data_IF_613049873262
#
_entry.id   IF_613049873262
#
_cell.length_a   1.000
_cell.length_b   1.000
_cell.length_c   1.000
_cell.angle_alpha   90.00
_cell.angle_beta   90.00
_cell.angle_gamma   90.00
#
_symmetry.space_group_name_H-M   'P 1'
#
loop_
_entity.id
_entity.type
_entity.pdbx_description
1 polymer ?
#
# COMPACT_ATOMS: atom_id res chain seq x y z
N UNK A 1 18.77 11.92 1.03
CA UNK A 1 18.89 11.34 2.19
C UNK A 1 18.67 12.51 3.58
N UNK A 2 18.04 12.78 4.03
CA UNK A 2 17.80 13.40 5.44
C UNK A 2 17.78 12.54 6.04
N UNK A 3 18.78 12.44 6.69
CA UNK A 3 19.07 12.16 7.85
C UNK A 3 18.69 12.70 8.80
N UNK A 4 17.48 12.40 10.03
CA UNK A 4 16.97 12.98 10.56
C UNK A 4 17.50 12.22 11.97
N UNK A 5 18.11 13.35 12.67
CA UNK A 5 18.60 13.30 14.09
C UNK A 5 17.70 12.65 15.37
N UNK A 6 17.35 11.51 15.30
CA UNK A 6 15.87 11.66 16.14
C UNK A 6 17.16 11.28 17.56
N UNK A 7 17.29 12.19 18.66
CA UNK A 7 17.64 12.63 19.41
C UNK A 7 16.74 12.19 20.77
N UNK A 8 15.78 12.42 20.48
CA UNK A 8 14.46 11.95 21.77
C UNK A 8 13.71 11.06 21.08
N UNK A 9 12.86 10.52 21.43
CA UNK A 9 11.61 10.10 21.64
C UNK A 9 10.79 9.71 22.58
N UNK A 10 9.62 10.79 22.79
CA UNK A 10 8.53 10.80 23.72
C UNK A 10 7.55 10.11 23.25
N UNK A 11 7.29 9.15 24.34
CA UNK A 11 5.67 7.78 23.90
C UNK A 11 5.67 7.90 25.59
N UNK A 12 4.76 9.06 26.32
CA UNK A 12 4.62 8.81 27.52
C UNK A 12 3.97 7.34 28.12
N UNK A 13 4.64 7.67 29.56
CA UNK A 13 4.28 6.42 30.33
C UNK A 13 2.68 5.84 30.48
N UNK A 14 2.06 5.39 30.88
CA UNK A 14 1.00 4.45 31.49
C UNK A 14 0.77 4.75 32.77
N UNK A 15 -0.39 4.46 33.36
CA UNK A 15 -0.84 4.26 34.22
C UNK A 15 -2.28 3.83 34.22
N UNK A 16 -2.73 2.79 34.91
CA UNK A 16 -3.73 1.97 34.68
C UNK A 16 -4.66 2.18 35.83
N UNK A 17 -6.01 2.93 35.43
CA UNK A 17 -7.05 2.94 36.47
C UNK A 17 -8.08 2.89 35.68
N UNK A 18 -8.86 1.39 35.85
CA UNK A 18 -10.25 1.34 35.24
C UNK A 18 -11.03 1.84 36.26
N UNK A 19 -12.00 3.07 35.29
CA UNK A 19 -13.12 2.65 35.92
C UNK A 19 -14.52 3.29 34.98
N UNK A 20 -15.16 2.69 34.99
CA UNK A 20 -16.74 2.06 33.92
C UNK A 20 -17.72 3.67 33.70
N UNK A 21 -18.05 3.80 32.60
CA UNK A 21 -19.02 4.69 31.93
C UNK A 21 -19.42 5.62 31.18
N UNK A 22 -19.59 4.93 30.19
CA UNK A 22 -20.94 5.34 29.27
C UNK A 22 -21.54 6.30 29.15
N UNK A 23 -21.66 6.51 27.46
CA UNK A 23 -22.62 7.32 26.62
C UNK A 23 -22.51 7.39 25.10
N UNK A 24 -23.25 7.25 24.29
CA UNK A 24 -23.47 6.98 22.80
C UNK A 24 -24.34 8.73 22.57
N UNK A 25 -23.28 8.15 21.12
CA UNK A 25 -24.25 9.22 19.90
C UNK A 25 -24.55 10.46 19.74
N UNK A 26 -23.55 10.98 18.59
CA UNK A 26 -24.58 11.97 17.69
C UNK A 26 -24.01 12.29 16.20
N UNK A 27 -24.86 12.28 15.57
CA UNK A 27 -24.40 12.40 13.78
C UNK A 27 -24.81 13.65 13.69
N UNK A 28 -24.30 14.80 13.34
CA UNK A 28 -25.29 15.54 12.24
C UNK A 28 -24.89 17.09 11.21
N UNK A 29 -24.29 16.68 10.39
CA UNK A 29 -23.80 17.85 9.16
C UNK A 29 -24.43 19.34 9.33
N UNK A 30 -23.37 20.25 9.27
CA UNK A 30 -23.50 21.92 8.50
C UNK A 30 -24.63 22.61 8.52
N UNK A 31 -24.20 23.88 8.96
CA UNK A 31 -24.04 25.04 8.14
C UNK A 31 -23.43 26.22 9.12
N UNK A 32 -22.24 27.19 8.15
CA UNK A 32 -21.82 28.41 8.30
C UNK A 32 -22.38 29.12 9.41
N UNK A 33 -21.18 29.95 9.84
CA UNK A 33 -20.40 31.13 9.84
C UNK A 33 -20.96 31.62 11.56
N UNK A 34 -19.64 32.19 11.99
CA UNK A 34 -18.90 33.28 12.71
C UNK A 34 -19.19 33.49 14.52
N UNK A 35 -18.49 33.95 15.21
CA UNK A 35 -18.24 34.47 16.49
C UNK A 35 -18.28 33.08 17.91
N UNK A 36 -17.69 32.85 17.59
CA UNK A 36 -17.04 32.70 19.29
C UNK A 36 -15.64 32.16 19.76
N UNK A 37 -14.38 32.93 19.42
CA UNK A 37 -13.27 32.80 19.82
C UNK A 37 -13.79 32.72 21.31
N UNK A 38 -13.67 32.34 22.05
CA UNK A 38 -13.07 32.24 23.43
C UNK A 38 -13.16 30.75 24.31
N UNK A 39 -13.11 29.90 23.79
CA UNK A 39 -13.58 28.82 24.10
C UNK A 39 -12.13 27.88 23.48
N UNK A 40 -11.25 28.36 23.02
CA UNK A 40 -10.46 27.20 22.04
C UNK A 40 -9.03 27.68 23.16
N UNK A 41 -8.76 28.45 23.80
CA UNK A 41 -7.77 29.01 24.37
C UNK A 41 -7.22 27.82 25.38
N UNK A 42 -8.39 27.92 26.80
CA UNK A 42 -7.70 26.71 27.49
C UNK A 42 -7.31 25.49 27.00
N UNK A 43 -8.08 24.75 26.47
CA UNK A 43 -8.03 23.23 25.69
C UNK A 43 -6.71 23.47 25.04
N UNK A 44 -6.17 24.77 24.16
CA UNK A 44 -4.62 24.49 23.47
C UNK A 44 -3.80 24.45 24.16
N UNK A 45 -3.48 25.34 25.38
CA UNK A 45 -2.86 26.11 26.55
C UNK A 45 -2.59 24.19 27.60
N UNK A 46 -3.63 23.74 27.69
CA UNK A 46 -3.49 23.10 28.43
C UNK A 46 -3.01 21.26 27.92
N UNK A 47 -3.07 21.53 26.54
CA UNK A 47 -2.80 20.35 25.76
C UNK A 47 -1.29 21.08 25.25
N UNK A 48 -0.69 21.72 25.25
CA UNK A 48 0.68 22.28 24.54
C UNK A 48 1.44 22.19 26.10
N UNK A 49 0.53 22.59 27.53
CA UNK A 49 1.38 22.12 28.42
C UNK A 49 1.99 20.83 28.57
N UNK A 50 1.08 20.15 28.57
CA UNK A 50 0.75 18.39 28.67
C UNK A 50 2.20 17.64 28.13
N UNK A 51 2.04 17.98 26.48
CA UNK A 51 2.75 18.02 25.75
C UNK A 51 4.29 18.29 25.84
N UNK A 52 4.42 19.15 26.93
CA UNK A 52 5.88 19.81 27.43
C UNK A 52 6.50 19.00 28.12
N UNK A 53 5.58 19.01 29.06
CA UNK A 53 5.65 18.29 30.34
C UNK A 53 5.74 16.49 29.50
N UNK A 54 5.02 15.68 28.79
CA UNK A 54 5.49 14.44 28.64
C UNK A 54 6.67 14.70 27.60
N UNK A 55 7.84 16.08 27.25
CA UNK A 55 8.55 15.47 25.97
C UNK A 55 10.00 15.78 27.42
N UNK A 56 9.67 16.79 28.21
CA UNK A 56 10.45 16.55 29.62
C UNK A 56 10.97 15.29 30.15
N UNK A 57 9.46 14.49 30.42
CA UNK A 57 9.87 13.13 30.96
C UNK A 57 10.20 12.51 29.56
N UNK A 58 10.79 12.72 28.67
CA UNK A 58 10.58 11.49 27.22
C UNK A 58 12.21 11.04 27.74
N UNK A 59 11.95 9.65 27.79
CA UNK A 59 13.32 9.23 27.97
C UNK A 59 14.12 9.36 26.92
N UNK A 60 15.50 8.99 26.58
CA UNK A 60 16.67 8.78 25.15
C UNK A 60 16.48 7.82 24.31
N UNK A 61 16.27 8.37 23.13
CA UNK A 61 15.76 7.09 22.03
C UNK A 61 16.79 6.32 22.49
N UNK A 62 18.51 6.16 22.56
CA UNK A 62 19.28 4.93 23.52
C UNK A 62 18.65 3.89 24.20
N UNK A 63 17.76 4.50 24.66
CA UNK A 63 17.04 3.47 25.91
C UNK A 63 15.82 2.36 25.08
N UNK A 64 15.33 2.89 23.94
CA UNK A 64 14.61 2.17 23.64
C UNK A 64 14.75 0.37 23.40
N UNK A 65 13.99 -0.18 23.54
CA UNK A 65 14.94 -1.78 23.80
C UNK A 65 15.32 -2.29 21.84
N UNK A 66 16.47 -2.81 21.97
CA UNK A 66 17.13 -3.21 20.85
C UNK A 66 18.43 -4.43 21.26
N UNK A 67 18.34 -5.28 20.19
CA UNK A 67 19.65 -6.40 20.43
C UNK A 67 20.89 -5.22 19.34
N UNK A 68 22.15 -5.46 19.32
CA UNK A 68 23.21 -4.99 18.99
C UNK A 68 23.15 -5.81 17.20
N UNK A 69 23.39 -5.12 15.85
CA UNK A 69 23.33 -5.58 14.46
C UNK A 69 24.04 -7.05 14.65
N UNK A 70 25.10 -7.37 15.33
CA UNK A 70 25.93 -8.55 15.14
C UNK A 70 24.46 -9.73 16.04
N UNK A 71 24.22 -9.44 17.19
CA UNK A 71 23.55 -10.05 17.94
C UNK A 71 22.42 -10.64 17.03
N UNK A 72 21.79 -9.63 16.63
CA UNK A 72 20.35 -9.78 15.49
C UNK A 72 20.34 -10.58 14.10
N UNK A 73 21.58 -10.37 13.91
CA UNK A 73 22.32 -11.39 12.81
C UNK A 73 21.99 -12.66 13.40
N UNK A 74 23.07 -12.74 14.36
CA UNK A 74 23.29 -14.25 14.70
C UNK A 74 21.89 -15.02 14.76
N UNK A 75 20.81 -13.95 15.70
CA UNK A 75 19.84 -14.82 15.77
C UNK A 75 18.53 -15.43 14.46
N UNK A 76 19.17 -14.78 13.62
CA UNK A 76 18.84 -15.17 12.14
C UNK A 76 19.17 -16.30 11.33
N UNK A 77 20.48 -16.50 11.77
CA UNK A 77 20.85 -17.49 11.38
C UNK A 77 20.75 -18.70 11.86
N UNK A 78 20.79 -19.92 11.20
CA UNK A 78 20.85 -21.64 11.78
C UNK A 78 21.28 -21.63 13.34
N UNK A 79 20.07 -22.16 14.14
CA UNK A 79 20.35 -22.04 15.39
C UNK A 79 20.04 -20.85 16.31
N UNK A 80 19.55 -19.43 15.70
CA UNK A 80 18.76 -18.56 16.10
C UNK A 80 17.44 -18.59 16.60
N UNK A 81 17.09 -18.22 17.47
CA UNK A 81 15.85 -17.74 17.87
C UNK A 81 14.73 -17.21 16.54
N UNK A 82 15.01 -16.39 15.54
CA UNK A 82 14.77 -15.88 14.58
C UNK A 82 14.80 -16.83 13.24
N UNK A 83 15.55 -17.72 12.79
CA UNK A 83 15.42 -18.16 12.38
C UNK A 83 14.67 -19.08 11.34
N UNK A 84 14.19 -19.20 10.08
CA UNK A 84 13.21 -19.19 9.24
C UNK A 84 11.62 -19.18 9.79
N UNK A 85 11.49 -17.90 10.40
CA UNK A 85 10.52 -17.08 10.53
C UNK A 85 10.09 -15.96 9.31
N UNK A 86 8.31 -16.54 8.96
CA UNK A 86 8.51 -15.17 8.33
C UNK A 86 8.23 -13.52 8.35
N UNK A 87 8.04 -12.62 8.46
CA UNK A 87 7.84 -11.29 8.36
C UNK A 87 6.95 -11.22 9.79
N UNK A 88 5.91 -11.89 9.43
CA UNK A 88 4.57 -11.77 10.66
C UNK A 88 4.96 -12.73 12.13
N UNK A 89 5.75 -13.51 12.26
CA UNK A 89 6.41 -14.67 12.99
C UNK A 89 7.21 -13.42 13.38
N UNK A 90 8.11 -13.01 13.07
CA UNK A 90 9.58 -12.16 13.07
C UNK A 90 9.06 -10.81 14.31
N UNK A 91 8.19 -10.58 13.26
CA UNK A 91 7.60 -8.72 14.05
C UNK A 91 6.74 -9.76 15.35
N UNK A 92 5.92 -10.58 15.67
CA UNK A 92 5.08 -11.53 16.79
C UNK A 92 6.33 -11.78 18.05
N UNK A 93 7.18 -12.29 17.75
CA UNK A 93 8.63 -12.57 18.10
C UNK A 93 9.66 -12.03 18.76
N UNK A 94 9.60 -10.31 17.99
CA UNK A 94 10.38 -9.53 18.85
C UNK A 94 9.34 -8.97 19.58
N UNK A 95 8.16 -8.71 19.73
CA UNK A 95 7.02 -8.34 20.48
C UNK A 95 6.89 -8.73 21.83
N UNK A 96 6.79 -9.94 21.71
CA UNK A 96 7.12 -10.54 23.41
C UNK A 96 8.71 -10.85 23.51
N UNK A 97 9.76 -10.64 22.52
CA UNK A 97 11.44 -10.43 23.11
C UNK A 97 11.34 -9.10 23.79
N UNK A 98 10.78 -8.15 23.52
CA UNK A 98 11.19 -6.86 23.27
C UNK A 98 10.45 -5.77 24.08
N UNK A 99 8.83 -6.33 23.70
CA UNK A 99 7.95 -5.98 24.32
C UNK A 99 6.76 -4.44 23.26
N UNK A 100 5.93 -3.80 23.81
CA UNK A 100 5.62 -3.39 23.04
C UNK A 100 5.73 -2.14 21.86
N UNK A 101 7.28 -1.92 22.31
CA UNK A 101 7.81 -0.86 21.60
C UNK A 101 9.73 -1.03 21.71
N UNK A 102 9.92 -1.25 20.18
CA UNK A 102 11.64 -1.94 19.77
C UNK A 102 12.17 -1.46 18.72
N UNK A 103 13.71 -1.24 18.89
CA UNK A 103 13.92 -0.60 17.10
C UNK A 103 14.32 -2.39 17.26
N UNK A 104 14.24 -2.48 15.38
CA UNK A 104 14.74 -3.75 14.95
C UNK A 104 16.01 -2.93 14.15
N UNK A 105 17.10 -3.75 14.57
CA UNK A 105 18.60 -2.76 13.79
C UNK A 105 18.38 -2.87 12.49
N UNK A 106 18.67 -1.82 11.58
CA UNK A 106 19.05 -1.95 10.58
C UNK A 106 20.39 -2.90 9.69
N UNK A 107 19.83 -3.40 8.71
CA UNK A 107 21.05 -4.16 8.23
C UNK A 107 21.43 -4.31 6.75
N UNK A 108 22.22 -4.92 6.14
CA UNK A 108 22.62 -4.71 4.49
C UNK A 108 22.36 -3.46 3.92
N UNK A 109 22.56 -2.44 4.19
CA UNK A 109 22.05 -0.93 4.08
C UNK A 109 20.56 -0.62 4.63
N UNK A 110 20.03 -1.36 5.37
CA UNK A 110 18.61 -0.56 5.66
C UNK A 110 18.68 0.31 6.88
N UNK A 111 18.08 1.25 7.27
CA UNK A 111 18.42 1.68 8.63
C UNK A 111 17.03 1.18 9.93
N UNK A 112 17.72 1.66 10.87
CA UNK A 112 17.16 1.05 12.06
C UNK A 112 15.38 1.39 11.79
N UNK A 113 14.85 0.59 12.36
CA UNK A 113 13.22 0.79 12.12
C UNK A 113 12.26 0.67 13.65
N UNK A 114 11.77 1.71 14.06
CA UNK A 114 11.26 1.14 15.09
C UNK A 114 9.74 1.09 15.21
N UNK A 115 9.61 0.06 16.30
CA UNK A 115 8.12 -0.84 15.75
C UNK A 115 7.35 -0.68 17.77
N UNK A 116 6.02 -0.17 17.07
CA UNK A 116 5.11 0.18 18.09
C UNK A 116 3.81 -0.95 17.64
N UNK A 117 3.26 -1.50 19.06
CA UNK A 117 2.19 -2.19 18.93
C UNK A 117 0.90 -1.85 19.65
N UNK A 118 1.06 -0.45 20.36
CA UNK A 118 0.40 0.72 21.10
C UNK A 118 -0.59 1.14 20.27
N UNK A 119 -1.85 0.90 20.01
CA UNK A 119 -2.91 1.55 19.37
C UNK A 119 -2.86 3.32 19.61
N UNK A 120 -2.14 3.80 21.09
CA UNK A 120 -2.30 5.17 21.13
C UNK A 120 -1.08 5.74 20.39
N UNK A 121 0.10 4.82 20.36
CA UNK A 121 1.08 5.28 19.40
C UNK A 121 1.27 5.51 17.93
N UNK A 122 0.12 5.01 17.30
CA UNK A 122 -0.60 5.22 15.88
C UNK A 122 -1.59 6.27 16.39
N UNK A 123 -2.26 6.90 16.77
CA UNK A 123 -2.89 8.28 16.44
C UNK A 123 -1.89 9.01 16.90
N UNK A 124 -0.96 8.94 17.73
CA UNK A 124 0.21 9.88 17.96
C UNK A 124 1.07 10.12 16.88
N UNK A 125 1.43 9.27 16.13
CA UNK A 125 2.41 9.20 15.05
C UNK A 125 1.45 9.88 13.82
N UNK A 126 0.21 9.12 13.78
CA UNK A 126 -0.55 9.90 12.78
C UNK A 126 -0.90 11.54 12.80
N UNK A 127 -1.90 11.83 13.77
CA UNK A 127 -1.72 13.27 14.31
C UNK A 127 -0.28 14.35 13.97
N UNK A 128 0.88 13.97 13.95
CA UNK A 128 2.35 14.16 13.96
C UNK A 128 2.69 13.79 12.17
N UNK A 129 2.21 13.62 11.28
CA UNK A 129 2.15 12.86 10.22
C UNK A 129 2.43 14.68 9.29
N UNK A 130 3.45 14.58 8.58
CA UNK A 130 3.70 15.82 7.97
C UNK A 130 3.01 16.12 6.28
N UNK A 131 2.98 17.60 5.34
CA UNK A 131 2.33 17.32 4.41
C UNK A 131 2.72 16.11 3.71
N UNK A 132 3.68 15.66 3.61
CA UNK A 132 4.05 14.75 2.85
C UNK A 132 4.79 13.65 3.74
N UNK A 133 4.13 12.54 4.10
CA UNK A 133 4.44 10.88 4.73
C UNK A 133 5.73 10.38 3.91
N UNK A 134 6.51 10.20 4.42
CA UNK A 134 7.47 9.35 3.94
C UNK A 134 7.44 7.87 4.31
N UNK A 135 6.87 6.88 3.52
CA UNK A 135 7.23 5.37 3.83
C UNK A 135 8.36 4.71 3.00
N UNK A 136 9.65 4.27 3.77
CA UNK A 136 10.80 4.02 3.20
C UNK A 136 11.14 2.61 2.44
N UNK A 137 10.10 2.11 1.94
CA UNK A 137 9.51 1.00 1.21
C UNK A 137 10.09 1.08 0.10
N UNK A 138 9.63 0.03 -0.76
CA UNK A 138 9.74 -0.22 -2.39
C UNK A 138 11.16 0.70 -3.31
N UNK A 139 12.28 0.06 -2.40
CA UNK A 139 12.71 0.54 -2.86
C UNK A 139 13.41 -0.55 -4.03
N UNK A 140 13.14 -1.76 -3.97
CA UNK A 140 13.38 -2.17 -5.51
C UNK A 140 12.89 -1.75 -6.49
N UNK A 141 11.37 -1.98 -6.15
CA UNK A 141 10.57 -0.70 -7.35
C UNK A 141 11.20 0.43 -7.85
N UNK A 142 11.45 1.26 -7.03
CA UNK A 142 12.30 2.79 -6.97
C UNK A 142 13.30 2.32 -7.98
N UNK A 143 14.25 1.31 -7.28
CA UNK A 143 15.42 0.97 -8.94
C UNK A 143 15.19 0.64 -9.90
N UNK A 144 13.97 -0.42 -9.99
CA UNK A 144 13.32 -0.85 -11.43
C UNK A 144 13.28 1.04 -12.16
N UNK A 145 12.10 1.28 -11.72
CA UNK A 145 11.94 2.36 -12.33
C UNK A 145 12.54 3.70 -12.17
N UNK A 146 13.78 3.84 -11.87
CA UNK A 146 14.66 5.14 -12.05
C UNK A 146 15.71 5.08 -12.15
N UNK A 147 16.35 3.35 -12.48
CA UNK A 147 17.67 3.05 -12.74
C UNK A 147 18.05 1.96 -14.35
N UNK A 148 16.70 1.33 -14.08
CA UNK A 148 16.52 0.12 -15.39
C UNK A 148 15.37 0.51 -16.31
N UNK A 149 14.66 1.51 -15.66
CA UNK A 149 13.85 1.45 -16.88
C UNK A 149 12.86 3.20 -17.07
N UNK A 150 14.05 3.86 -16.67
CA UNK A 150 14.61 4.96 -16.32
C UNK A 150 13.82 5.88 -17.89
N UNK A 151 14.04 5.27 -18.96
CA UNK A 151 13.83 5.86 -20.24
C UNK A 151 12.57 5.41 -20.53
N UNK A 152 11.46 4.99 -19.87
CA UNK A 152 9.84 4.67 -19.73
C UNK A 152 9.65 5.34 -18.94
N UNK A 153 9.69 5.50 -17.58
CA UNK A 153 8.74 6.09 -16.56
C UNK A 153 9.29 7.56 -16.32
N UNK A 154 10.41 8.38 -17.16
CA UNK A 154 11.25 9.01 -17.69
C UNK A 154 11.04 9.96 -15.24
N UNK A 155 10.72 11.06 -14.69
CA UNK A 155 9.73 11.45 -13.62
C UNK A 155 8.86 11.36 -13.29
N UNK A 156 8.20 10.74 -13.53
CA UNK A 156 6.83 9.48 -13.50
C UNK A 156 7.37 8.22 -12.66
N UNK A 157 7.36 7.94 -10.92
CA UNK A 157 7.95 6.92 -10.96
C UNK A 157 6.62 6.63 -10.33
N UNK A 158 5.54 6.88 -10.38
CA UNK A 158 4.07 6.65 -9.21
C UNK A 158 4.11 6.73 -8.01
N UNK A 159 3.27 6.58 -7.40
CA UNK A 159 2.43 6.45 -5.62
C UNK A 159 3.25 5.87 -5.17
N UNK A 160 3.87 4.66 -5.51
CA UNK A 160 4.63 3.24 -4.49
C UNK A 160 6.05 3.78 -4.69
N UNK A 161 6.27 4.01 -5.47
CA UNK A 161 8.08 4.44 -5.50
C UNK A 161 8.27 6.06 -4.95
N UNK A 162 7.78 7.03 -5.46
CA UNK A 162 8.09 8.54 -5.03
C UNK A 162 7.95 8.72 -3.35
N UNK A 163 8.14 9.60 -2.82
CA UNK A 163 7.89 10.48 -1.75
C UNK A 163 8.06 12.02 -1.49
N UNK A 164 7.53 12.86 -0.89
CA UNK A 164 7.67 14.54 -0.79
C UNK A 164 6.90 14.86 -1.80
N UNK A 165 7.35 16.29 -2.46
CA UNK A 165 6.31 16.94 -3.29
C UNK A 165 6.32 16.13 -4.71
N UNK A 166 6.60 15.48 -5.38
CA UNK A 166 6.52 14.32 -6.38
C UNK A 166 5.34 13.18 -5.81
N UNK A 167 5.71 12.81 -4.93
CA UNK A 167 4.39 12.37 -4.52
C UNK A 167 3.09 12.73 -4.55
N UNK A 168 2.99 13.94 -3.81
CA UNK A 168 1.78 14.96 -3.73
C UNK A 168 1.54 15.39 -4.76
N UNK A 169 1.97 15.62 -5.58
CA UNK A 169 1.56 15.78 -7.24
C UNK A 169 1.23 15.12 -7.85
N UNK A 170 1.28 13.25 -7.49
CA UNK A 170 0.43 12.68 -8.46
C UNK A 170 -0.26 12.01 -7.48
N UNK A 171 -0.34 12.49 -6.74
CA UNK A 171 -1.92 12.21 -5.80
C UNK A 171 -2.94 12.73 -6.03
N UNK A 172 -2.55 14.43 -6.37
CA UNK A 172 -3.21 15.16 -6.42
C UNK A 172 -4.10 15.00 -8.09
N UNK A 173 -3.57 14.13 -8.97
CA UNK A 173 -3.73 14.05 -10.25
C UNK A 173 -4.63 12.61 -10.04
N UNK A 174 -4.04 11.85 -9.36
CA UNK A 174 -4.77 10.45 -9.59
C UNK A 174 -6.23 9.98 -8.58
N UNK A 175 -5.63 11.24 -7.21
CA UNK A 175 -6.77 11.06 -6.17
C UNK A 175 -8.22 11.39 -6.60
N UNK A 176 -8.43 12.55 -7.13
CA UNK A 176 -9.68 12.59 -7.78
C UNK A 176 -10.63 11.58 -8.50
N UNK A 177 -9.90 11.10 -9.17
CA UNK A 177 -10.13 10.20 -10.24
C UNK A 177 -10.82 8.87 -9.72
N UNK A 178 -9.62 8.22 -9.17
CA UNK A 178 -10.15 6.75 -7.72
C UNK A 178 -10.90 6.69 -6.91
N UNK A 179 -11.20 7.98 -5.73
CA UNK A 179 -10.71 7.99 -4.81
C UNK A 179 -12.76 8.55 -4.46
N UNK A 180 -12.99 9.61 -5.52
CA UNK A 180 -14.28 10.19 -5.88
C UNK A 180 -15.56 9.09 -5.84
N UNK A 181 -16.51 8.90 -5.23
CA UNK A 181 -17.25 8.09 -4.75
C UNK A 181 -18.33 8.25 -6.28
N UNK A 182 -18.36 9.11 -6.91
CA UNK A 182 -18.94 9.56 -7.98
C UNK A 182 -18.40 8.72 -9.04
N UNK A 183 -16.80 8.25 -9.32
CA UNK A 183 -16.39 7.93 -10.77
C UNK A 183 -16.59 6.29 -10.06
N UNK A 184 -16.36 6.01 -9.13
CA UNK A 184 -16.95 4.63 -8.78
C UNK A 184 -18.01 3.94 -9.31
N UNK A 185 -19.15 4.86 -9.03
CA UNK A 185 -20.39 4.53 -9.60
C UNK A 185 -20.35 4.03 -11.32
N UNK A 186 -19.51 4.52 -12.01
CA UNK A 186 -19.46 3.95 -13.07
C UNK A 186 -19.19 2.71 -13.52
N UNK A 187 -18.41 1.96 -12.70
CA UNK A 187 -17.99 0.88 -12.78
C UNK A 187 -18.93 -0.32 -11.93
N UNK A 188 -19.83 0.11 -11.07
CA UNK A 188 -20.58 -0.46 -10.59
C UNK A 188 -21.01 -1.80 -11.51
N UNK A 189 -22.02 -1.55 -12.62
CA UNK A 189 -22.33 -1.90 -13.40
C UNK A 189 -21.29 -3.28 -14.06
N UNK A 190 -20.18 -3.01 -14.49
CA UNK A 190 -19.06 -3.70 -14.82
C UNK A 190 -18.66 -4.71 -13.92
N UNK A 191 -18.30 -4.40 -12.82
CA UNK A 191 -18.13 -4.93 -11.32
C UNK A 191 -19.28 -5.67 -11.04
N UNK A 192 -20.01 -6.12 -10.97
CA UNK A 192 -21.52 -6.63 -11.25
C UNK A 192 -21.40 -7.66 -12.17
N UNK A 193 -20.89 -7.36 -13.46
CA UNK A 193 -21.00 -8.93 -14.56
C UNK A 193 -19.76 -9.46 -14.14
N UNK A 194 -18.69 -8.93 -14.12
CA UNK A 194 -17.61 -9.54 -13.37
C UNK A 194 -17.81 -10.74 -11.98
N UNK A 195 -18.37 -9.93 -11.35
CA UNK A 195 -19.17 -11.02 -9.56
C UNK A 195 -20.12 -11.79 -10.58
N UNK A 196 -20.83 -11.98 -11.37
CA UNK A 196 -21.69 -12.84 -11.95
C UNK A 196 -21.55 -14.10 -12.59
N UNK A 197 -20.33 -13.53 -13.16
CA UNK A 197 -19.26 -13.87 -13.94
C UNK A 197 -18.25 -15.59 -13.02
N UNK A 198 -18.07 -14.92 -12.15
CA UNK A 198 -17.50 -15.45 -10.84
C UNK A 198 -18.29 -16.67 -10.18
N UNK A 199 -19.51 -16.17 -10.02
CA UNK A 199 -20.81 -17.16 -9.48
C UNK A 199 -20.88 -17.78 -10.35
N UNK A 200 -21.05 -17.86 -12.02
CA UNK A 200 -21.33 -18.82 -13.03
C UNK A 200 -20.00 -19.97 -13.18
N UNK A 201 -18.68 -19.44 -12.47
CA UNK A 201 -17.70 -20.24 -12.65
C UNK A 201 -17.61 -21.11 -11.63
N UNK A 202 -18.04 -20.57 -9.97
CA UNK A 202 -18.31 -21.53 -8.75
C UNK A 202 -19.35 -22.79 -9.37
N UNK A 203 -20.26 -22.23 -9.74
CA UNK A 203 -21.32 -23.51 -10.46
C UNK A 203 -21.11 -24.73 -10.89
N UNK A 204 -20.24 -24.23 -11.68
CA UNK A 204 -19.14 -24.94 -13.17
C UNK A 204 -18.55 -26.01 -12.51
N UNK A 205 -17.71 -25.28 -11.69
CA UNK A 205 -16.08 -26.16 -10.78
C UNK A 205 -16.61 -26.65 -9.53
N UNK A 206 -17.66 -26.60 -8.63
CA UNK A 206 -18.07 -27.56 -7.45
C UNK A 206 -18.65 -28.94 -8.24
N UNK A 207 -17.81 -29.27 -7.34
CA UNK A 207 -18.50 -30.91 -7.38
C UNK A 207 -19.99 -31.27 -7.55
N UNK A 208 -20.76 -31.59 -8.25
CA UNK A 208 -21.79 -31.89 -8.42
C UNK A 208 -22.86 -32.66 -7.20
N UNK A 209 -22.02 -33.17 -6.81
CA UNK A 209 -22.83 -34.16 -5.64
C UNK A 209 -22.54 -33.31 -4.32
N UNK A 210 -21.44 -33.31 -3.85
CA UNK A 210 -20.71 -32.57 -2.44
C UNK A 210 -21.32 -30.99 -2.35
N UNK A 211 -21.63 -30.35 -3.89
CA UNK A 211 -21.60 -28.76 -3.40
C UNK A 211 -20.60 -27.97 -3.37
N UNK A 212 -19.21 -28.94 -2.87
CA UNK A 212 -17.78 -28.36 -2.79
C UNK A 212 -16.86 -27.89 -3.36
N UNK A 213 -16.53 -26.54 -3.45
CA UNK A 213 -15.14 -26.19 -4.02
C UNK A 213 -14.12 -27.01 -4.19
N UNK A 214 -13.68 -26.90 -5.00
CA UNK A 214 -11.81 -27.80 -5.27
C UNK A 214 -11.01 -27.27 -4.29
N UNK A 215 -9.65 -28.05 -3.64
CA UNK A 215 -8.88 -27.52 -2.68
C UNK A 215 -8.01 -26.37 -3.41
N UNK A 216 -7.99 -26.23 -4.69
CA UNK A 216 -7.54 -24.60 -5.22
C UNK A 216 -8.19 -23.95 -5.27
N UNK A 217 -9.58 -23.83 -5.03
CA UNK A 217 -10.26 -22.49 -5.14
C UNK A 217 -9.94 -20.99 -4.91
N UNK A 218 -8.91 -20.99 -3.91
CA UNK A 218 -7.77 -19.78 -3.86
C UNK A 218 -7.65 -19.30 -5.24
N UNK A 219 -7.07 -20.36 -5.92
CA UNK A 219 -6.56 -19.66 -7.40
C UNK A 219 -7.63 -18.86 -8.16
N UNK A 220 -9.04 -19.31 -7.88
CA UNK A 220 -10.03 -18.72 -8.61
C UNK A 220 -10.55 -17.24 -7.93
N UNK A 221 -10.56 -17.25 -6.64
CA UNK A 221 -10.48 -16.23 -5.75
C UNK A 221 -9.36 -14.74 -6.36
N UNK A 222 -8.02 -15.68 -6.32
CA UNK A 222 -7.39 -14.64 -6.86
C UNK A 222 -7.15 -14.42 -8.60
N UNK A 223 -7.58 -15.29 -9.65
CA UNK A 223 -8.06 -14.35 -10.82
C UNK A 223 -9.01 -13.46 -10.78
N UNK A 224 -10.61 -13.70 -9.94
CA UNK A 224 -11.74 -12.51 -10.03
C UNK A 224 -11.18 -11.41 -9.70
N UNK A 225 -9.97 -11.38 -8.16
CA UNK A 225 -9.52 -10.32 -7.58
C UNK A 225 -8.95 -9.29 -8.76
N UNK A 226 -7.89 -10.12 -9.36
CA UNK A 226 -7.20 -9.44 -10.80
C UNK A 226 -7.99 -9.08 -12.16
N UNK A 227 -9.35 -9.99 -12.28
CA UNK A 227 -10.23 -9.61 -13.71
C UNK A 227 -11.10 -7.82 -13.35
N UNK A 228 -11.18 -8.18 -11.75
CA UNK A 228 -12.17 -7.13 -11.05
C UNK A 228 -11.15 -5.54 -10.86
N UNK A 229 -9.67 -5.78 -10.41
CA UNK A 229 -8.74 -4.33 -10.78
C UNK A 229 -8.38 -4.19 -11.87
N UNK A 230 -8.53 -5.48 -12.98
CA UNK A 230 -8.28 -4.91 -14.05
C UNK A 230 -9.30 -4.19 -15.14
N UNK A 231 -10.56 -4.48 -14.46
CA UNK A 231 -11.28 -3.57 -15.67
C UNK A 231 -11.59 -2.72 -14.77
N UNK A 232 -11.37 -1.62 -13.73
CA UNK A 232 -11.18 -0.76 -13.05
C UNK A 232 -10.17 -0.28 -13.79
N UNK A 233 -9.01 -0.38 -13.80
CA UNK A 233 -7.37 -0.10 -14.12
C UNK A 233 -7.10 0.25 -15.08
N UNK A 234 -7.72 -0.81 -16.06
CA UNK A 234 -7.31 -0.98 -17.88
C UNK A 234 -8.22 -0.63 -18.48
N UNK A 235 -9.55 -0.60 -17.73
CA UNK A 235 -10.70 -0.93 -18.56
C UNK A 235 -10.93 -2.02 -20.11
N UNK A 236 -10.24 -3.04 -19.26
CA UNK A 236 -10.12 -4.66 -19.55
C UNK A 236 -10.79 -5.62 -18.80
N UNK A 237 -11.69 -6.80 -19.66
CA UNK A 237 -11.94 -7.64 -18.91
C UNK A 237 -10.84 -8.66 -19.51
N UNK A 238 -10.39 -9.21 -18.97
CA UNK A 238 -8.73 -10.18 -18.96
C UNK A 238 -9.28 -11.56 -18.86
N UNK A 239 -10.64 -12.09 -18.87
CA UNK A 239 -11.72 -13.16 -19.27
C UNK A 239 -11.12 -14.30 -18.01
N UNK A 240 -10.40 -14.08 -16.72
CA UNK A 240 -9.48 -14.94 -16.55
C UNK A 240 -10.74 -15.77 -16.02
N UNK A 241 -11.96 -15.78 -15.81
CA UNK A 241 -12.96 -16.52 -15.44
C UNK A 241 -13.94 -17.67 -16.36
N UNK A 242 -13.48 -16.91 -17.53
CA UNK A 242 -13.95 -17.63 -18.65
C UNK A 242 -12.93 -18.79 -19.11
N UNK A 243 -13.65 -19.60 -19.96
CA UNK A 243 -12.36 -20.53 -20.67
C UNK A 243 -12.52 -19.98 -21.75
N UNK A 244 -11.38 -20.06 -22.07
CA UNK A 244 -10.92 -19.99 -24.29
C UNK A 244 -10.72 -18.13 -24.37
N UNK A 245 -10.66 -17.40 -23.39
CA UNK A 245 -10.50 -15.79 -23.14
C UNK A 245 -9.20 -15.84 -24.36
N UNK A 246 -9.53 -14.95 -25.18
CA UNK A 246 -8.38 -14.04 -26.18
C UNK A 246 -7.30 -13.63 -25.78
N UNK A 247 -7.76 -13.10 -24.08
CA UNK A 247 -6.56 -12.57 -23.37
C UNK A 247 -5.63 -13.07 -22.62
N UNK A 248 -6.05 -14.76 -22.72
CA UNK A 248 -5.79 -15.53 -21.88
C UNK A 248 -4.28 -15.71 -21.34
N UNK A 249 -3.30 -15.48 -22.21
CA UNK A 249 -2.41 -15.34 -22.57
C UNK A 249 -1.45 -14.11 -21.47
N UNK A 250 -2.01 -12.80 -21.56
CA UNK A 250 -1.46 -11.55 -21.45
C UNK A 250 -2.21 -11.56 -19.76
N UNK A 251 -3.37 -11.99 -19.84
CA UNK A 251 -4.42 -12.22 -18.48
C UNK A 251 -2.57 -13.42 -17.38
N UNK A 252 -2.52 -14.33 -17.94
CA UNK A 252 -2.02 -15.19 -17.40
C UNK A 252 -0.41 -15.18 -16.83
N UNK A 253 -0.27 -14.18 -18.24
CA UNK A 253 1.53 -13.39 -17.91
C UNK A 253 1.16 -12.51 -16.63
N UNK A 254 0.57 -11.73 -16.59
CA UNK A 254 0.07 -10.34 -15.31
C UNK A 254 -0.03 -11.14 -14.34
N UNK A 255 -0.89 -12.09 -13.99
CA UNK A 255 -1.23 -12.98 -13.22
C UNK A 255 -0.14 -13.54 -12.07
N UNK A 256 0.77 -14.15 -13.42
CA UNK A 256 1.97 -14.76 -12.66
C UNK A 256 3.08 -13.59 -11.99
N UNK A 257 3.32 -12.47 -12.77
CA UNK A 257 4.11 -11.14 -12.68
C UNK A 257 3.58 -10.66 -11.45
N UNK A 258 2.90 -10.65 -10.74
CA UNK A 258 2.02 -9.74 -9.97
C UNK A 258 2.20 -10.53 -8.37
N UNK A 259 1.68 -11.71 -8.63
CA UNK A 259 2.53 -12.77 -7.82
C UNK A 259 3.69 -12.73 -7.10
N UNK A 260 4.79 -13.03 -8.58
CA UNK A 260 6.13 -12.87 -8.09
C UNK A 260 6.60 -11.69 -7.65
N UNK A 261 6.24 -10.43 -8.52
CA UNK A 261 6.10 -8.92 -7.19
C UNK A 261 6.18 -9.20 -6.02
N UNK A 262 4.87 -9.59 -5.93
CA UNK A 262 4.09 -9.66 -4.31
C UNK A 262 5.13 -10.25 -3.36
N UNK A 263 5.11 -11.68 -3.71
CA UNK A 263 5.81 -12.42 -2.79
C UNK A 263 7.65 -11.79 -2.72
N UNK A 264 8.24 -11.56 -3.21
CA UNK A 264 9.45 -11.21 -3.88
C UNK A 264 9.89 -10.05 -2.94
N UNK A 265 9.03 -8.53 -3.79
CA UNK A 265 9.42 -7.72 -2.95
C UNK A 265 9.04 -8.02 -1.43
N UNK A 266 8.52 -8.95 -0.66
CA UNK A 266 7.87 -8.81 1.23
C UNK A 266 9.50 -9.57 1.22
N UNK A 267 10.11 -10.85 0.46
CA UNK A 267 11.26 -11.09 0.68
C UNK A 267 12.55 -10.21 0.92
N UNK A 268 12.50 -9.65 -0.13
CA UNK A 268 14.07 -8.94 -0.88
C UNK A 268 13.37 -7.60 0.16
N UNK A 269 12.33 -6.85 0.43
CA UNK A 269 12.40 -6.04 1.44
C UNK A 269 12.39 -5.93 2.97
N UNK A 270 11.94 -7.32 3.49
CA UNK A 270 11.65 -6.95 4.62
C UNK A 270 12.36 -8.50 5.29
N UNK A 271 13.01 -9.41 4.44
CA UNK A 271 14.19 -10.33 5.32
C UNK A 271 15.54 -9.44 4.98
N UNK A 272 16.16 -10.05 5.93
CA UNK A 272 17.97 -9.90 5.63
C UNK A 272 18.25 -10.02 3.76
N UNK A 273 18.69 -9.20 3.23
CA UNK A 273 19.19 -9.20 1.71
C UNK A 273 20.33 -8.72 1.11
N UNK A 274 21.02 -9.10 0.34
CA UNK A 274 22.14 -8.58 -0.32
C UNK A 274 21.45 -8.39 -1.29
N UNK A 275 20.58 -8.24 -1.90
CA UNK A 275 20.29 -7.85 -3.23
C UNK A 275 21.04 -6.19 -3.57
N UNK A 276 21.21 -5.17 -2.59
CA UNK A 276 21.77 -3.72 -2.54
C UNK A 276 23.11 -3.92 -3.04
N UNK A 277 23.87 -5.21 -2.50
CA UNK A 277 25.34 -5.37 -2.85
C UNK A 277 25.68 -6.05 -4.13
N UNK A 278 24.33 -7.32 -4.68
CA UNK A 278 24.96 -7.80 -5.69
C UNK A 278 23.76 -8.48 -6.32
N UNK A 279 23.37 -8.75 -7.52
CA UNK A 279 21.96 -8.90 -8.15
C UNK A 279 21.86 -10.31 -7.85
N UNK A 280 21.27 -10.53 -7.23
CA UNK A 280 21.24 -11.79 -6.71
C UNK A 280 20.03 -12.37 -7.76
N UNK A 281 19.85 -13.74 -7.57
CA UNK A 281 18.64 -14.28 -8.54
C UNK A 281 17.06 -14.24 -8.29
N UNK A 282 17.23 -13.65 -7.42
CA UNK A 282 15.24 -13.68 -6.06
C UNK A 282 15.38 -11.92 -7.18
N UNK A 283 16.73 -11.15 -6.94
CA UNK A 283 16.39 -9.56 -7.36
C UNK A 283 16.07 -9.67 -9.04
N UNK A 284 16.89 -10.46 -9.95
CA UNK A 284 16.22 -10.83 -10.94
C UNK A 284 15.50 -11.20 -11.62
N UNK A 285 14.83 -12.02 -11.13
CA UNK A 285 13.51 -12.34 -11.28
C UNK A 285 12.24 -11.26 -11.00
N UNK A 286 12.61 -10.82 -9.43
CA UNK A 286 11.80 -9.68 -9.32
C UNK A 286 12.05 -8.50 -10.31
N UNK A 287 13.05 -8.14 -10.91
CA UNK A 287 12.97 -6.91 -11.98
C UNK A 287 12.28 -7.45 -13.30
N UNK A 288 12.35 -9.12 -13.61
CA UNK A 288 11.71 -9.04 -14.78
C UNK A 288 10.11 -9.46 -14.47
N UNK A 289 9.73 -9.69 -13.04
CA UNK A 289 8.25 -9.50 -12.95
C UNK A 289 7.49 -8.19 -12.68
N UNK A 290 8.10 -7.02 -12.61
CA UNK A 290 7.84 -5.73 -12.96
C UNK A 290 7.83 -5.72 -14.31
N UNK A 291 9.14 -5.87 -15.28
CA UNK A 291 9.45 -5.92 -16.93
C UNK A 291 7.56 -6.28 -17.39
N UNK A 292 7.67 -7.38 -17.25
CA UNK A 292 6.31 -8.54 -17.49
C UNK A 292 5.18 -7.34 -16.97
N UNK A 293 4.95 -6.90 -15.88
CA UNK A 293 3.68 -6.00 -15.83
C UNK A 293 3.44 -4.79 -16.50
N UNK A 294 4.89 -3.93 -16.39
CA UNK A 294 4.78 -3.03 -17.66
C UNK A 294 4.60 -3.42 -18.72
N UNK A 295 4.65 -4.41 -19.27
CA UNK A 295 4.63 -4.55 -20.97
C UNK A 295 2.78 -4.89 -21.32
N UNK A 296 2.33 -5.95 -20.25
CA UNK A 296 1.23 -5.71 -20.19
C UNK A 296 0.40 -4.89 -19.38
N UNK A 297 0.51 -4.03 -19.05
CA UNK A 297 -0.34 -2.84 -18.58
C UNK A 297 -0.37 -1.74 -19.62
N UNK A 298 1.10 -1.57 -20.25
CA UNK A 298 1.37 -0.77 -21.31
C UNK A 298 0.39 -1.25 -22.53
N UNK A 299 0.60 -2.51 -23.12
CA UNK A 299 -0.02 -2.72 -24.14
C UNK A 299 -2.02 -2.41 -23.76
N UNK A 300 -2.15 -2.80 -23.11
CA UNK A 300 -4.03 -2.30 -22.77
C UNK A 300 -4.18 -1.23 -22.52
N UNK A 301 -3.32 -0.37 -22.13
CA UNK A 301 -3.71 1.25 -22.01
C UNK A 301 -2.98 1.98 -23.31
N UNK A 302 -2.51 1.19 -24.13
CA UNK A 302 -2.23 1.75 -25.57
C UNK A 302 -3.65 1.36 -26.25
N UNK A 303 -3.88 0.08 -26.05
CA UNK A 303 -5.33 0.10 -26.96
C UNK A 303 -6.27 0.77 -26.47
N UNK A 304 -6.32 0.87 -25.37
CA UNK A 304 -7.76 1.84 -24.99
C UNK A 304 -7.46 3.40 -24.88
N UNK A 305 -6.36 4.09 -25.36
CA UNK A 305 -5.69 5.13 -25.76
C UNK A 305 -6.66 5.14 -27.37
N UNK A 306 -5.87 4.21 -28.45
CA UNK A 306 -6.54 4.46 -29.58
C UNK A 306 -7.81 4.02 -29.40
N UNK A 307 -8.50 3.11 -29.02
CA UNK A 307 -9.85 2.96 -28.92
C UNK A 307 -10.96 4.34 -28.60
N UNK A 308 -10.28 5.16 -27.23
CA UNK A 308 -11.01 6.40 -27.47
C UNK A 308 -10.43 7.46 -28.30
N UNK A 309 -9.48 7.67 -29.21
CA UNK A 309 -9.10 8.36 -30.67
C UNK A 309 -10.11 7.71 -31.54
N UNK A 310 -10.17 6.90 -31.81
CA UNK A 310 -11.35 6.58 -33.17
C UNK A 310 -12.76 6.48 -32.42
N UNK A 311 -13.15 6.79 -31.65
CA UNK A 311 -14.74 7.11 -30.95
C UNK A 311 -14.82 8.37 -31.11
N UNK A 312 -13.51 9.14 -30.35
CA UNK A 312 -13.60 10.90 -30.95
C UNK A 312 -13.81 11.23 -32.16
N UNK A 313 -12.75 10.28 -32.97
CA UNK A 313 -12.88 10.46 -34.85
C UNK A 313 -14.09 10.62 -35.22
N UNK A 314 -15.27 9.71 -34.77
CA UNK A 314 -16.39 8.86 -34.92
C UNK A 314 -17.46 9.50 -34.09
N UNK A 315 -16.99 11.01 -33.91
CA UNK A 315 -18.19 11.73 -33.00
C UNK A 315 -19.08 11.50 -32.16
N UNK A 316 -18.43 9.92 -31.35
CA UNK A 316 -19.27 9.42 -30.51
C UNK A 316 -19.35 10.29 -28.91
N UNK A 317 -20.71 10.57 -29.16
CA UNK A 317 -20.86 11.80 -27.65
C UNK A 317 -20.82 10.43 -26.34
N UNK A 318 -19.94 10.71 -25.84
CA UNK A 318 -19.69 10.06 -24.55
C UNK A 318 -20.41 11.40 -22.96
N UNK A 319 -21.23 10.22 -22.02
CA UNK A 319 -22.21 10.93 -21.41
C UNK A 319 -21.48 11.86 -20.97
N UNK A 320 -21.98 13.63 -20.22
CA UNK A 320 -21.15 14.51 -19.67
C UNK A 320 -20.61 14.20 -18.46
N UNK A 321 -20.57 13.18 -17.34
CA UNK A 321 -20.26 12.80 -16.28
C UNK A 321 -19.10 12.11 -17.14
N UNK A 322 -18.54 11.34 -17.80
CA UNK A 322 -17.46 11.10 -18.62
C UNK A 322 -16.34 12.09 -19.31
N UNK A 323 -17.14 13.40 -20.45
CA UNK A 323 -16.62 14.21 -20.78
C UNK A 323 -15.56 14.89 -19.67
N UNK A 324 -16.19 15.12 -18.68
CA UNK A 324 -15.69 16.50 -18.03
C UNK A 324 -14.31 16.10 -17.14
N UNK A 325 -13.83 14.77 -17.64
CA UNK A 325 -12.40 14.25 -16.99
C UNK A 325 -11.58 14.17 -17.52
N UNK A 326 -11.78 14.54 -19.39
CA UNK A 326 -11.22 14.08 -20.60
C UNK A 326 -10.30 15.78 -20.55
N UNK A 327 -11.11 16.66 -20.77
CA UNK A 327 -11.16 17.98 -21.09
C UNK A 327 -9.66 18.76 -20.23
N UNK A 328 -9.29 17.84 -19.17
CA UNK A 328 -8.35 18.63 -18.15
C UNK A 328 -7.05 18.04 -18.22
N UNK A 329 -7.25 16.71 -18.86
CA UNK A 329 -5.59 16.14 -19.41
C UNK A 329 -4.94 16.57 -20.35
N UNK A 330 -5.44 17.27 -20.92
CA UNK A 330 -4.82 17.81 -22.49
C UNK A 330 -4.72 18.78 -22.36
N UNK A 331 -4.77 19.62 -21.25
CA UNK A 331 -4.53 21.02 -21.27
C UNK A 331 -3.39 21.89 -20.11
N UNK A 332 -2.49 20.85 -19.50
CA UNK A 332 -1.43 21.28 -18.74
C UNK A 332 -0.30 20.46 -19.33
#
# INVERSE_FOLDING_TARGET
>A
MQVYNLNCVSLGKSVIGANTRCWSKIKNHAHKCTAAADTATNTTVDKATDAISEWQQARPFSEVPRDGVLKFVRQLLPGGRYYNLDSAQLVKAMQKDYGDIYIMPGMFGRPDALYTHSPLDFERVFRNEGAWPMRPNSVTLRYHRNKLRADFYENVEGILATHGEQWSSFRTVVNPLLLQPKNIKMYINKMAQVNLEFVERIRLIRDPKTLEMPDDFKQYIQRWTLESVALVALDKQLGLLRENSENFADASKLFKALTEWLALTLDLEYTPSLWRLVATPKFKRLMQALDDIQSVTWKHTTEAIAKLEAERELGVEHKESEKKHFGEITEN
#
